data_IF_101056382848
#
_entry.id   IF_101056382848
#
_cell.length_a   1.000
_cell.length_b   1.000
_cell.length_c   1.000
_cell.angle_alpha   90.00
_cell.angle_beta   90.00
_cell.angle_gamma   90.00
#
_symmetry.space_group_name_H-M   'P 1'
#
loop_
_entity.id
_entity.type
_entity.pdbx_description
1 polymer ?
#
# COMPACT_ATOMS: atom_id res chain seq x y z
N UNK A 1 10.06 2.56 20.88
CA UNK A 1 9.83 1.92 19.09
C UNK A 1 10.00 2.77 17.89
N UNK A 2 10.34 2.11 16.48
CA UNK A 2 10.57 2.64 15.68
C UNK A 2 9.21 3.05 15.06
N UNK A 3 8.93 4.31 14.24
CA UNK A 3 8.06 4.95 13.95
C UNK A 3 8.21 4.17 12.47
N UNK A 4 7.89 3.29 11.96
CA UNK A 4 8.07 2.44 10.22
C UNK A 4 7.19 2.79 9.59
N UNK A 5 7.60 3.72 8.86
CA UNK A 5 6.94 4.09 7.75
C UNK A 5 6.30 2.87 6.22
N UNK A 6 5.66 2.76 5.70
CA UNK A 6 5.30 1.57 4.89
C UNK A 6 3.88 2.27 4.09
N UNK A 7 4.57 1.67 2.33
CA UNK A 7 3.52 1.94 1.91
C UNK A 7 2.71 0.58 1.45
N UNK A 8 1.36 1.11 1.45
CA UNK A 8 0.70 -0.64 0.97
C UNK A 8 -0.11 -0.69 -0.21
N UNK A 9 0.74 -1.84 -0.82
CA UNK A 9 -0.20 -2.01 -2.36
C UNK A 9 -1.45 -2.40 -1.94
N UNK A 10 -2.05 -2.08 -3.69
CA UNK A 10 -3.44 -1.91 -3.83
C UNK A 10 -4.23 -3.74 -2.69
N UNK A 11 -3.50 -4.17 -3.75
CA UNK A 11 -3.99 -5.54 -3.14
C UNK A 11 -4.10 -6.28 -2.01
N UNK A 12 -2.80 -5.56 -1.05
CA UNK A 12 -3.20 -5.87 0.45
C UNK A 12 -4.45 -5.41 1.03
N UNK A 13 -4.77 -4.20 0.46
CA UNK A 13 -6.25 -3.47 1.10
C UNK A 13 -7.02 -4.22 0.55
N UNK A 14 -7.22 -4.63 -0.94
CA UNK A 14 -8.25 -5.47 -1.29
C UNK A 14 -8.00 -6.66 -0.62
N UNK A 15 -7.01 -8.03 -0.34
CA UNK A 15 -7.19 -8.61 0.77
C UNK A 15 -7.94 -8.36 1.83
N UNK A 16 -7.52 -7.42 2.88
CA UNK A 16 -8.26 -7.22 4.05
C UNK A 16 -9.88 -7.03 3.51
N UNK A 17 -10.21 -6.00 2.45
CA UNK A 17 -11.36 -5.63 2.69
C UNK A 17 -11.83 -7.03 2.22
N UNK A 18 -12.47 -7.41 1.67
CA UNK A 18 -13.01 -8.73 0.26
C UNK A 18 -12.20 -9.48 0.42
N UNK A 19 -11.84 -9.82 1.92
CA UNK A 19 -11.16 -11.39 2.69
C UNK A 19 -11.30 -12.35 1.42
N UNK A 20 -10.29 -12.08 1.13
CA UNK A 20 -9.45 -12.96 0.07
C UNK A 20 -8.54 -13.59 0.62
N UNK A 21 -8.59 -15.09 0.23
CA UNK A 21 -8.09 -15.95 0.79
C UNK A 21 -6.58 -16.44 -0.10
N UNK A 22 -5.61 -16.95 0.16
CA UNK A 22 -5.48 -17.22 2.02
C UNK A 22 -4.72 -16.09 2.39
N UNK A 23 -4.71 -14.59 1.56
CA UNK A 23 -4.44 -13.14 2.14
C UNK A 23 -4.62 -12.43 3.23
N UNK A 24 -5.99 -12.70 3.35
CA UNK A 24 -6.94 -11.86 4.42
C UNK A 24 -6.28 -11.77 5.73
N UNK A 25 -5.65 -12.90 6.73
CA UNK A 25 -5.42 -13.01 7.36
C UNK A 25 -4.14 -11.88 7.84
N UNK A 26 -3.30 -12.36 6.77
CA UNK A 26 -2.14 -11.25 6.76
C UNK A 26 -2.47 -9.99 6.83
N UNK A 27 -2.96 -9.49 5.45
CA UNK A 27 -3.72 -8.51 5.22
C UNK A 27 -4.18 -7.74 6.01
N UNK A 28 -4.83 -8.27 6.85
CA UNK A 28 -5.71 -7.89 8.19
C UNK A 28 -4.98 -7.35 9.34
N UNK A 29 -3.79 -8.26 9.60
CA UNK A 29 -2.75 -7.67 10.78
C UNK A 29 -2.01 -6.66 10.18
N UNK A 30 -1.33 -6.59 8.98
CA UNK A 30 -0.84 -5.02 8.42
C UNK A 30 -1.49 -4.26 8.79
N UNK A 31 -3.19 -4.16 8.47
CA UNK A 31 -3.83 -2.83 8.54
C UNK A 31 -4.11 -2.71 9.31
N UNK A 32 -4.72 -3.70 10.88
CA UNK A 32 -4.31 -3.29 12.12
C UNK A 32 -3.19 -2.15 13.10
N UNK A 33 -2.20 -2.89 12.74
CA UNK A 33 -0.83 -2.09 12.97
C UNK A 33 -0.97 -0.63 12.47
N UNK A 34 -1.41 -0.31 11.72
CA UNK A 34 -1.48 1.27 10.51
C UNK A 34 -2.97 2.01 11.03
N UNK A 35 -3.75 0.86 11.65
CA UNK A 35 -5.09 1.27 12.02
C UNK A 35 -4.84 1.89 13.38
N UNK A 36 -4.02 1.45 14.15
CA UNK A 36 -3.89 0.84 15.86
C UNK A 36 -2.79 2.32 15.74
N UNK A 37 -1.67 3.25 14.79
CA UNK A 37 -1.15 3.89 15.01
C UNK A 37 0.33 3.39 15.36
N UNK A 38 0.28 1.95 15.05
CA UNK A 38 1.67 1.35 15.74
C UNK A 38 2.85 1.47 14.27
N UNK A 39 2.34 1.51 13.41
CA UNK A 39 3.20 1.69 11.93
C UNK A 39 2.21 2.87 11.27
N UNK A 40 3.27 3.54 10.25
CA UNK A 40 2.83 4.61 9.59
C UNK A 40 2.39 4.44 8.29
N UNK A 41 1.09 4.13 8.05
CA UNK A 41 0.62 3.28 6.65
C UNK A 41 0.55 4.56 5.50
N UNK A 42 1.16 4.23 4.29
CA UNK A 42 0.54 5.32 3.47
C UNK A 42 -0.05 4.62 2.19
N UNK A 43 -0.74 5.39 1.67
CA UNK A 43 -1.33 4.96 0.09
C UNK A 43 -1.51 5.76 -0.75
N UNK A 44 -1.23 5.56 -2.16
CA UNK A 44 -0.81 5.74 -2.95
C UNK A 44 -2.32 6.53 -3.70
N UNK A 45 -2.17 7.65 -4.24
CA UNK A 45 -3.74 8.24 -4.63
C UNK A 45 -4.38 7.36 -5.19
N UNK A 46 -3.69 6.69 -6.63
CA UNK A 46 -4.66 5.87 -7.31
C UNK A 46 -4.79 4.83 -6.86
N UNK A 47 -4.73 4.29 -5.37
CA UNK A 47 -4.89 3.16 -4.88
C UNK A 47 -6.59 3.23 -4.62
N UNK A 48 -6.65 4.54 -3.59
CA UNK A 48 -8.11 4.66 -3.56
C UNK A 48 -9.19 4.80 -4.99
N UNK A 49 -8.59 5.49 -5.78
CA UNK A 49 -9.54 5.08 -6.88
C UNK A 49 -10.06 3.91 -7.21
N UNK A 50 -8.73 2.89 -7.38
CA UNK A 50 -8.85 1.48 -7.82
C UNK A 50 -9.57 0.59 -6.92
N UNK A 51 -9.40 1.40 -5.39
CA UNK A 51 -10.15 0.32 -4.57
C UNK A 51 -11.91 0.59 -4.98
N UNK A 52 -11.87 1.85 -5.15
CA UNK A 52 -13.47 2.32 -5.68
C UNK A 52 -14.13 1.59 -6.94
N UNK A 53 -13.36 1.82 -7.78
CA UNK A 53 -13.66 0.48 -8.66
C UNK A 53 -13.76 -0.12 -8.46
N UNK A 54 -12.96 -1.25 -8.15
CA UNK A 54 -13.02 -2.84 -7.88
C UNK A 54 -13.95 -3.37 -7.56
N UNK A 55 -13.94 -2.81 -6.31
CA UNK A 55 -15.24 -3.25 -5.51
C UNK A 55 -17.05 -2.81 -6.02
N UNK A 56 -16.63 -2.31 -7.44
CA UNK A 56 -18.22 -1.85 -7.39
C UNK A 56 -19.35 -3.15 -8.15
N UNK A 57 -18.87 -3.74 -7.76
CA UNK A 57 -20.31 -4.85 -7.63
C UNK A 57 -20.25 -6.01 -6.32
N UNK A 58 -19.47 -5.69 -5.54
CA UNK A 58 -19.38 -6.48 -4.19
C UNK A 58 -19.95 -4.98 -3.47
N UNK A 59 -20.02 -3.95 -3.30
CA UNK A 59 -20.93 -2.86 -2.73
C UNK A 59 -21.54 -1.48 -3.06
N UNK A 60 -22.24 -1.24 -2.28
CA UNK A 60 -22.96 -0.10 -2.65
C UNK A 60 -22.12 1.27 -2.83
N UNK A 61 -22.65 2.02 -3.53
CA UNK A 61 -21.54 3.50 -3.63
C UNK A 61 -21.67 4.05 -2.43
N UNK A 62 -22.56 4.32 -1.67
CA UNK A 62 -22.78 4.31 -0.11
C UNK A 62 -21.37 4.14 0.74
N UNK A 63 -21.76 2.77 0.91
CA UNK A 63 -20.21 1.61 1.43
C UNK A 63 -18.63 2.14 0.60
N UNK A 64 -18.97 2.18 -0.21
CA UNK A 64 -17.51 2.46 -0.74
C UNK A 64 -16.75 3.93 -0.53
N UNK A 65 -17.77 4.89 -0.57
CA UNK A 65 -17.34 6.13 0.06
C UNK A 65 -17.11 6.44 1.08
N UNK A 66 -17.91 5.31 2.45
CA UNK A 66 -17.41 5.56 3.70
C UNK A 66 -15.84 4.31 3.64
N UNK A 67 -15.66 3.20 3.34
CA UNK A 67 -14.42 2.84 3.24
C UNK A 67 -13.74 3.50 2.81
N UNK A 68 -13.40 4.62 1.74
CA UNK A 68 -12.45 5.48 1.50
C UNK A 68 -12.12 6.48 2.20
N UNK A 69 -13.27 6.79 3.05
CA UNK A 69 -13.22 7.89 3.65
C UNK A 69 -12.19 7.42 5.32
N UNK A 70 -12.74 6.11 6.18
CA UNK A 70 -11.60 5.97 6.80
C UNK A 70 -10.77 5.47 5.92
N UNK A 71 -10.19 4.86 5.34
CA UNK A 71 -8.63 4.79 4.96
C UNK A 71 -8.24 6.22 4.78
N UNK A 72 -8.29 7.41 4.33
CA UNK A 72 -8.05 8.39 4.40
C UNK A 72 -8.02 8.99 5.76
N UNK A 73 -8.56 8.56 6.65
CA UNK A 73 -8.62 8.86 8.15
C UNK A 73 -7.14 8.13 9.03
N UNK A 74 -7.53 6.29 8.31
CA UNK A 74 -6.22 6.10 8.75
C UNK A 74 -4.98 6.13 8.57
N UNK A 75 -4.89 6.72 6.96
CA UNK A 75 -3.46 6.42 5.87
C UNK A 75 -3.02 8.08 5.68
N UNK A 76 -1.85 8.03 5.53
CA UNK A 76 -1.56 8.97 4.66
C UNK A 76 -1.98 8.58 3.29
N UNK A 77 -2.25 9.66 2.62
CA UNK A 77 -2.74 9.37 1.00
C UNK A 77 -1.49 10.47 0.32
N UNK A 78 -1.02 9.74 -0.50
CA UNK A 78 0.36 10.20 -1.45
C UNK A 78 -0.39 10.85 -2.69
N UNK A 79 -0.33 12.47 -2.90
CA UNK A 79 -0.65 12.86 -3.84
C UNK A 79 -0.18 12.66 -5.41
N UNK A 80 -0.76 12.19 -6.53
CA UNK A 80 -0.23 12.40 -7.60
C UNK A 80 -0.09 13.58 -8.13
N UNK A 81 1.14 14.28 -9.04
CA UNK A 81 0.81 15.64 -9.68
C UNK A 81 1.73 15.10 -10.90
N UNK A 82 1.85 15.61 -12.07
CA UNK A 82 2.04 15.96 -13.35
C UNK A 82 3.54 15.69 -13.23
N UNK A 83 4.22 15.90 -12.73
CA UNK A 83 5.77 16.06 -12.77
C UNK A 83 5.81 13.84 -12.45
N UNK A 84 5.32 13.79 -11.11
CA UNK A 84 5.32 12.53 -10.66
C UNK A 84 5.09 11.49 -11.65
N UNK A 85 4.40 11.85 -12.57
CA UNK A 85 3.48 10.96 -13.72
C UNK A 85 4.72 11.08 -15.07
N UNK A 86 5.66 11.89 -15.30
CA UNK A 86 6.15 11.95 -16.23
C UNK A 86 7.79 11.55 -15.54
N UNK A 87 7.97 11.73 -14.98
CA UNK A 87 9.21 10.99 -14.43
C UNK A 87 8.98 9.21 -14.08
N UNK A 88 8.14 9.29 -14.26
CA UNK A 88 7.59 7.25 -14.32
C UNK A 88 7.09 7.18 -15.56
N UNK A 89 7.20 7.81 -16.19
CA UNK A 89 6.75 7.44 -18.25
C UNK A 89 8.10 7.50 -18.30
N UNK A 90 9.17 8.05 -18.20
CA UNK A 90 10.32 8.04 -18.63
C UNK A 90 11.43 7.34 -18.10
N UNK A 91 10.82 6.59 -16.96
CA UNK A 91 11.94 5.84 -16.66
C UNK A 91 11.75 4.64 -17.36
N UNK A 92 12.99 4.18 -17.75
CA UNK A 92 13.00 2.61 -18.81
C UNK A 92 12.36 1.30 -17.82
N UNK A 93 13.30 1.29 -16.93
CA UNK A 93 13.44 0.00 -15.92
C UNK A 93 11.69 0.11 -15.46
N UNK A 94 10.67 0.84 -15.55
CA UNK A 94 9.76 1.20 -15.15
C UNK A 94 8.07 0.03 -15.95
N UNK A 95 8.23 -0.77 -16.22
CA UNK A 95 7.22 -1.55 -17.15
C UNK A 95 5.70 -1.23 -17.02
N UNK A 96 5.16 -1.38 -15.48
CA UNK A 96 4.26 -0.82 -15.19
C UNK A 96 4.06 1.09 -14.45
N UNK A 97 3.27 1.23 -14.74
CA UNK A 97 3.02 3.07 -14.85
C UNK A 97 2.65 3.28 -12.80
N UNK A 98 1.13 2.01 -13.07
CA UNK A 98 1.23 2.60 -11.16
C UNK A 98 2.46 1.80 -9.87
N UNK A 99 3.03 0.45 -10.77
CA UNK A 99 4.35 -0.03 -9.90
C UNK A 99 4.93 1.41 -9.68
N UNK A 100 5.39 1.98 -10.90
CA UNK A 100 6.62 2.69 -11.33
C UNK A 100 6.44 4.38 -10.31
N UNK A 101 5.03 4.67 -9.98
CA UNK A 101 4.59 5.67 -9.52
C UNK A 101 4.70 5.05 -7.79
N UNK A 102 4.02 4.15 -7.46
CA UNK A 102 4.23 3.64 -5.99
C UNK A 102 6.07 3.58 -5.49
N UNK A 103 7.24 2.70 -6.42
CA UNK A 103 8.27 3.07 -6.22
C UNK A 103 8.65 4.13 -5.63
N UNK A 104 7.74 5.68 -6.84
CA UNK A 104 8.75 6.89 -6.89
C UNK A 104 8.39 7.32 -5.37
N UNK A 105 6.95 7.41 -5.01
CA UNK A 105 6.40 7.32 -3.83
C UNK A 105 6.91 7.19 -2.82
N UNK A 106 7.53 5.97 -2.89
CA UNK A 106 8.27 5.51 -1.49
C UNK A 106 9.85 5.93 -1.25
N UNK A 107 10.43 6.42 -2.89
CA UNK A 107 11.73 7.36 -2.61
C UNK A 107 11.33 8.77 -2.31
N UNK A 108 10.43 9.38 -2.87
CA UNK A 108 10.22 10.80 -2.32
C UNK A 108 9.93 10.71 -0.92
N UNK A 109 8.83 10.05 -0.17
CA UNK A 109 8.85 10.45 1.03
C UNK A 109 9.82 9.49 2.13
N UNK A 110 10.89 9.02 1.56
CA UNK A 110 11.61 8.11 2.35
C UNK A 110 10.95 6.82 3.12
N UNK A 111 10.11 5.90 2.32
CA UNK A 111 9.37 5.19 3.26
C UNK A 111 10.39 3.89 3.49
N UNK A 112 9.90 3.16 4.52
CA UNK A 112 10.97 2.34 4.92
C UNK A 112 10.98 0.95 4.33
N UNK A 113 9.19 0.61 3.98
CA UNK A 113 8.97 -0.74 3.00
C UNK A 113 7.63 -0.64 2.22
N UNK A 114 7.79 -1.16 0.96
CA UNK A 114 6.41 -1.32 0.26
C UNK A 114 6.00 -2.76 0.85
N UNK A 115 4.63 -2.65 1.20
CA UNK A 115 3.89 -4.55 1.41
C UNK A 115 3.09 -4.61 0.01
N UNK A 116 3.43 -6.03 -0.28
CA UNK A 116 3.47 -6.41 -1.74
C UNK A 116 3.02 -7.62 -1.88
N UNK A 117 2.01 -8.27 -2.38
CA UNK A 117 2.39 -10.00 -2.86
C UNK A 117 3.15 -10.09 -4.01
N UNK A 118 3.70 -9.17 -4.52
CA UNK A 118 4.34 -9.19 -6.14
C UNK A 118 5.77 -8.69 -6.18
N UNK A 119 6.37 -8.83 -5.20
CA UNK A 119 7.73 -8.34 -5.03
C UNK A 119 8.41 -8.33 -6.12
N UNK A 120 8.12 -8.82 -7.46
CA UNK A 120 9.28 -8.98 -8.71
C UNK A 120 8.78 -7.65 -9.38
N UNK A 121 7.26 -7.01 -8.94
CA UNK A 121 7.24 -5.62 -9.65
C UNK A 121 8.01 -4.68 -9.08
N UNK A 122 8.68 -4.85 -8.18
CA UNK A 122 9.00 -3.97 -7.10
C UNK A 122 10.70 -3.73 -6.70
N UNK A 123 11.40 -4.76 -7.63
CA UNK A 123 12.60 -5.06 -7.78
C UNK A 123 14.07 -3.83 -7.85
N UNK A 124 13.48 -2.90 -8.26
CA UNK A 124 14.24 -1.37 -8.63
C UNK A 124 14.11 -0.61 -7.73
N UNK A 125 13.26 -0.68 -6.71
CA UNK A 125 12.76 0.10 -5.60
C UNK A 125 13.83 0.54 -4.83
N UNK A 126 14.10 1.75 -4.04
CA UNK A 126 14.73 1.85 -3.30
C UNK A 126 14.54 1.68 -1.56
N UNK A 127 12.80 1.38 -1.68
CA UNK A 127 12.24 0.92 -0.94
C UNK A 127 12.13 -0.58 -0.72
N UNK A 128 12.40 -1.21 0.19
CA UNK A 128 12.72 -2.95 0.36
C UNK A 128 10.96 -2.75 0.11
N UNK A 129 10.73 -3.84 -0.70
CA UNK A 129 9.57 -4.29 -1.23
C UNK A 129 9.19 -6.07 0.00
N UNK A 130 8.59 -6.08 0.75
CA UNK A 130 8.41 -7.02 1.42
C UNK A 130 7.22 -7.78 1.07
N UNK A 131 7.01 -9.25 1.67
CA UNK A 131 5.55 -10.02 1.61
C UNK A 131 4.98 -9.59 2.80
N UNK A 132 3.66 -9.80 3.24
CA UNK A 132 2.76 -9.39 4.15
C UNK A 132 3.40 -10.03 5.13
N UNK A 133 3.90 -11.86 5.23
CA UNK A 133 4.05 -12.61 6.08
C UNK A 133 5.45 -12.40 6.89
N UNK A 134 6.76 -12.08 5.51
CA UNK A 134 7.88 -11.88 5.95
C UNK A 134 7.79 -10.32 6.88
N UNK A 135 7.34 -9.33 6.53
CA UNK A 135 6.93 -8.27 7.16
C UNK A 135 6.66 -8.46 8.95
N UNK A 136 5.61 -8.73 8.64
CA UNK A 136 5.03 -9.70 10.30
C UNK A 136 6.35 -10.07 11.24
N UNK A 137 6.50 -11.38 10.63
CA UNK A 137 8.06 -11.92 11.45
C UNK A 137 8.96 -11.27 11.70
N UNK A 138 9.32 -10.36 10.90
CA UNK A 138 10.15 -9.26 11.15
C UNK A 138 9.62 -8.27 12.29
N UNK A 139 8.68 -7.67 12.29
CA UNK A 139 8.33 -6.74 13.70
C UNK A 139 7.90 -8.00 14.83
N UNK A 140 7.44 -9.05 14.66
CA UNK A 140 7.02 -9.72 15.89
C UNK A 140 8.59 -10.23 16.63
N UNK A 141 9.63 -10.22 15.37
CA UNK A 141 10.84 -10.20 16.24
C UNK A 141 11.84 -9.27 16.70
N UNK A 142 11.09 -7.91 16.28
CA UNK A 142 11.77 -6.52 17.01
C UNK A 142 10.83 -5.89 17.94
N UNK A 143 10.10 -6.73 18.35
CA UNK A 143 8.90 -6.55 19.43
C UNK A 143 9.22 -7.62 20.90
N UNK A 144 10.20 -8.44 20.35
CA UNK A 144 10.78 -9.49 21.80
C UNK A 144 12.35 -8.66 21.55
#
# INVERSE_FOLDING_TARGET
>A
MKNTALLIDTNIVLDWLLERQPFAENAERIMEYCINGNLRGYLAGHTLLNIFYITRKEKSIKDRKEILLMLCDWFEIIEIDKEMIIIALQNEQWQDLEDGLQMQYAAHEKLDYIITRNIKDFTNSEATAMLPEDFLKMQEDEMK
#
